data_IF_025276430919
#
_entry.id   IF_025276430919
#
_cell.length_a   1.000
_cell.length_b   1.000
_cell.length_c   1.000
_cell.angle_alpha   90.00
_cell.angle_beta   90.00
_cell.angle_gamma   90.00
#
_symmetry.space_group_name_H-M   'P 1'
#
loop_
_entity.id
_entity.type
_entity.pdbx_description
1 polymer ?
#
# COMPACT_ATOMS: atom_id res chain seq x y z
N UNK A 1 16.99 -1.61 12.00
CA UNK A 1 16.92 -2.45 11.29
C UNK A 1 17.15 -1.82 9.50
N UNK A 2 17.57 -3.01 9.25
CA UNK A 2 18.07 -2.07 7.82
C UNK A 2 16.98 -2.47 6.93
N UNK A 3 16.90 -1.23 5.96
CA UNK A 3 15.96 -1.76 4.67
C UNK A 3 16.38 -2.58 3.88
N UNK A 4 17.33 -2.63 3.37
CA UNK A 4 18.30 -3.79 2.59
C UNK A 4 18.45 -5.25 2.84
N UNK A 5 17.22 -5.69 3.41
CA UNK A 5 17.09 -7.27 3.08
C UNK A 5 16.76 -7.89 2.08
N UNK A 6 16.93 -9.54 1.78
CA UNK A 6 16.68 -9.67 0.53
C UNK A 6 15.81 -9.85 -0.50
N UNK A 7 14.56 -9.68 0.70
CA UNK A 7 13.41 -10.03 0.39
C UNK A 7 12.27 -8.56 0.72
N UNK A 8 11.43 -8.63 -0.23
CA UNK A 8 10.18 -7.09 -0.07
C UNK A 8 9.54 -7.26 1.46
N UNK A 9 10.19 -6.95 2.39
CA UNK A 9 9.54 -7.29 3.63
C UNK A 9 8.69 -6.07 4.34
N UNK A 10 9.69 -4.81 3.98
CA UNK A 10 9.39 -3.67 4.32
C UNK A 10 8.70 -2.64 3.66
N UNK A 11 7.34 -2.53 3.52
CA UNK A 11 7.23 -1.33 2.16
C UNK A 11 7.43 -0.37 2.19
N UNK A 12 7.53 0.22 1.01
CA UNK A 12 7.67 2.05 1.01
C UNK A 12 6.52 2.10 1.10
N UNK A 13 6.84 3.68 2.05
CA UNK A 13 5.61 4.46 1.91
C UNK A 13 5.71 6.04 0.86
N UNK A 14 4.53 6.29 0.60
CA UNK A 14 4.11 7.55 0.15
C UNK A 14 3.99 8.94 0.84
N UNK A 15 5.22 9.96 0.56
CA UNK A 15 4.84 11.38 0.96
C UNK A 15 4.33 12.26 -0.55
N UNK A 16 3.45 13.11 0.37
CA UNK A 16 3.02 14.26 -0.61
C UNK A 16 3.26 15.42 -0.33
N UNK A 17 4.13 15.97 -1.02
CA UNK A 17 5.44 17.12 -1.01
C UNK A 17 4.29 18.64 -1.01
N UNK A 18 4.83 19.44 0.27
CA UNK A 18 4.17 20.88 0.09
C UNK A 18 5.77 21.34 0.36
N UNK A 19 5.55 23.08 -0.21
CA UNK A 19 6.47 23.76 -0.28
C UNK A 19 6.39 25.10 0.30
N UNK A 20 7.03 25.74 0.89
CA UNK A 20 6.62 27.05 1.27
C UNK A 20 6.82 27.87 0.06
N UNK A 21 7.11 27.58 -1.22
CA UNK A 21 7.31 28.07 -2.31
C UNK A 21 6.06 28.23 -3.22
N UNK A 22 5.44 27.47 -2.65
CA UNK A 22 3.79 27.49 -2.93
C UNK A 22 3.20 28.76 -2.64
N UNK A 23 1.90 29.17 -3.23
CA UNK A 23 0.83 29.57 -3.01
C UNK A 23 -0.11 29.28 -2.23
N UNK A 24 -0.44 30.15 -0.93
CA UNK A 24 -1.92 29.78 -0.16
C UNK A 24 -2.67 28.57 -0.61
N UNK A 25 -3.41 29.32 -1.95
CA UNK A 25 -4.24 28.47 -2.51
C UNK A 25 -4.14 27.17 -3.05
N UNK A 26 -2.62 26.93 -3.34
CA UNK A 26 -2.18 25.41 -3.60
C UNK A 26 -2.00 24.80 -2.88
N UNK A 27 -1.45 25.11 -1.40
CA UNK A 27 -1.20 24.51 -0.45
C UNK A 27 -2.83 24.19 0.30
N UNK A 28 -3.12 25.34 0.08
CA UNK A 28 -4.75 24.62 0.62
C UNK A 28 -5.51 23.17 -0.49
N UNK A 29 -5.44 23.70 -1.74
CA UNK A 29 -5.74 22.46 -2.57
C UNK A 29 -5.50 21.42 -1.93
N UNK A 30 -3.88 20.89 -2.09
CA UNK A 30 -3.32 20.07 -2.02
C UNK A 30 -3.37 19.47 -0.43
N UNK A 31 -3.77 20.06 0.52
CA UNK A 31 -4.11 19.50 1.81
C UNK A 31 -5.42 19.07 2.02
N UNK A 32 -6.65 19.77 1.16
CA UNK A 32 -7.89 18.98 0.84
C UNK A 32 -7.89 17.99 0.19
N UNK A 33 -6.85 17.62 -0.95
CA UNK A 33 -7.11 16.23 -1.69
C UNK A 33 -6.52 15.21 -1.02
N UNK A 34 -4.95 15.28 -0.34
CA UNK A 34 -4.67 14.38 0.30
C UNK A 34 -5.18 13.11 1.10
N UNK A 35 -6.11 13.41 2.26
CA UNK A 35 -7.24 12.82 2.70
C UNK A 35 -8.26 12.30 1.98
N UNK A 36 -7.98 12.45 0.42
CA UNK A 36 -9.08 12.03 -0.26
C UNK A 36 -8.69 10.53 -0.72
N UNK A 37 -7.13 10.15 -0.66
CA UNK A 37 -6.90 9.01 -1.34
C UNK A 37 -6.71 8.14 0.48
N UNK A 38 -7.60 7.51 0.90
CA UNK A 38 -8.39 6.85 1.85
C UNK A 38 -9.36 5.94 2.07
N UNK A 39 -8.75 4.22 1.97
CA UNK A 39 -9.76 3.52 1.10
C UNK A 39 -9.19 2.01 1.54
N UNK A 40 -10.23 1.16 1.88
CA UNK A 40 -9.34 -0.39 2.80
C UNK A 40 -9.18 -0.77 1.12
N UNK A 41 -8.29 -1.99 0.93
CA UNK A 41 -7.95 -2.76 -0.41
C UNK A 41 -7.39 -4.00 0.39
N UNK A 42 -8.84 -5.49 0.32
CA UNK A 42 -8.34 -6.51 0.88
C UNK A 42 -7.46 -6.27 2.46
N UNK A 43 -8.11 -5.82 3.06
CA UNK A 43 -7.38 -5.71 4.84
C UNK A 43 -6.63 -4.82 4.98
N UNK A 44 -5.87 -3.74 4.20
CA UNK A 44 -4.94 -2.69 4.17
C UNK A 44 -5.75 -1.72 3.95
N UNK A 45 -5.19 -0.42 4.67
CA UNK A 45 -5.95 0.69 4.24
C UNK A 45 -4.86 1.67 3.61
N UNK A 46 -5.43 1.84 2.41
CA UNK A 46 -4.04 2.44 1.31
C UNK A 46 -4.19 4.25 1.96
N UNK A 47 -3.40 4.52 1.79
CA UNK A 47 -3.54 6.37 2.38
C UNK A 47 -2.09 6.68 1.98
N UNK A 48 -2.11 8.52 1.62
CA UNK A 48 -0.88 8.78 1.39
C UNK A 48 -0.12 8.90 3.03
N UNK A 49 0.69 7.97 3.52
CA UNK A 49 1.40 7.87 4.84
C UNK A 49 2.13 9.03 4.88
N UNK A 50 2.94 9.78 4.48
CA UNK A 50 3.68 10.95 5.13
C UNK A 50 3.10 12.16 4.14
N UNK A 51 3.82 13.17 4.80
CA UNK A 51 3.79 14.94 4.18
C UNK A 51 5.10 14.88 4.44
N UNK A 52 5.62 15.56 2.80
CA UNK A 52 6.92 15.99 3.12
C UNK A 52 7.00 17.51 2.84
N UNK A 53 7.65 18.01 3.93
CA UNK A 53 7.66 19.29 3.86
C UNK A 53 8.71 20.27 3.88
N UNK A 54 9.24 21.16 2.47
CA UNK A 54 10.21 21.50 2.20
C UNK A 54 9.84 22.88 2.42
N UNK A 55 11.72 23.33 3.37
CA UNK A 55 11.54 24.60 3.50
C UNK A 55 12.43 25.17 2.30
N UNK A 56 11.48 26.30 1.38
CA UNK A 56 12.12 26.14 0.07
C UNK A 56 13.25 27.19 -0.02
N UNK A 57 13.73 27.56 -0.68
CA UNK A 57 15.08 29.05 -0.62
C UNK A 57 14.26 30.32 0.06
N UNK A 58 14.89 30.96 0.51
CA UNK A 58 14.59 32.17 1.27
C UNK A 58 13.22 32.16 2.53
N UNK A 59 12.73 30.83 2.42
CA UNK A 59 11.87 30.81 3.48
C UNK A 59 12.33 31.15 5.08
N UNK A 60 11.43 31.79 6.20
CA UNK A 60 12.01 32.19 7.34
C UNK A 60 11.28 31.03 7.98
N UNK A 61 11.58 31.36 9.13
CA UNK A 61 11.12 30.21 10.28
C UNK A 61 9.30 30.35 10.36
N UNK A 62 9.01 31.57 10.81
CA UNK A 62 7.42 31.76 10.69
C UNK A 62 6.71 31.00 9.70
N UNK A 63 7.20 31.57 8.41
CA UNK A 63 6.21 30.76 7.16
C UNK A 63 6.74 29.14 6.95
N UNK A 64 7.86 29.02 7.40
CA UNK A 64 7.91 27.16 7.75
C UNK A 64 6.81 26.83 8.68
N UNK A 65 6.92 27.34 9.67
CA UNK A 65 6.11 26.61 11.08
C UNK A 65 5.16 26.88 10.39
N UNK A 66 4.24 27.72 9.98
CA UNK A 66 3.03 27.60 9.60
C UNK A 66 2.55 26.78 8.37
N UNK A 67 3.38 26.43 7.39
CA UNK A 67 3.44 25.28 6.88
C UNK A 67 3.18 23.99 7.64
N UNK A 68 4.24 23.82 8.42
CA UNK A 68 4.44 22.53 9.54
C UNK A 68 3.17 23.00 9.87
N UNK A 69 2.76 23.35 10.70
CA UNK A 69 1.64 23.45 11.64
C UNK A 69 -0.06 23.25 10.33
N UNK A 70 -0.07 23.69 9.34
CA UNK A 70 -1.06 23.10 8.73
C UNK A 70 -1.35 21.47 8.16
N UNK A 71 -0.08 21.26 7.50
CA UNK A 71 0.48 20.12 7.26
C UNK A 71 0.21 18.74 8.40
N UNK A 72 0.23 19.18 9.80
CA UNK A 72 0.42 18.33 10.90
C UNK A 72 -0.99 18.19 11.22
N UNK A 73 -1.88 19.41 10.89
CA UNK A 73 -3.08 18.78 10.53
C UNK A 73 -3.73 18.01 10.42
N UNK A 74 -3.63 17.22 9.35
CA UNK A 74 -3.54 16.38 8.25
C UNK A 74 -3.53 14.83 9.11
N UNK A 75 -2.91 14.59 10.32
CA UNK A 75 -2.80 13.62 11.19
C UNK A 75 -1.48 12.35 10.28
N UNK A 76 -1.23 12.77 9.67
CA UNK A 76 -0.06 12.57 8.90
C UNK A 76 1.55 12.29 9.71
N UNK A 77 2.03 11.31 9.23
CA UNK A 77 3.75 11.36 9.63
C UNK A 77 4.13 12.71 8.53
N UNK A 78 5.16 13.28 8.96
CA UNK A 78 6.02 14.73 8.50
C UNK A 78 7.16 14.32 8.09
N UNK A 79 7.80 14.40 7.14
CA UNK A 79 9.17 14.59 6.61
C UNK A 79 9.37 15.92 6.92
N UNK A 80 10.37 16.52 7.51
CA UNK A 80 10.92 18.06 7.63
C UNK A 80 11.99 18.19 6.34
N UNK A 81 11.82 18.63 5.55
CA UNK A 81 13.24 19.01 4.50
C UNK A 81 13.65 20.60 4.33
N UNK A 82 14.47 20.57 5.61
CA UNK A 82 15.31 22.29 6.17
C UNK A 82 16.30 21.74 6.41
N UNK A 83 17.65 22.70 5.86
CA UNK A 83 19.01 22.82 6.07
C UNK A 83 19.14 23.53 7.32
N UNK A 84 18.24 24.32 7.49
CA UNK A 84 18.75 25.19 8.79
C UNK A 84 18.56 24.49 10.11
N UNK A 85 19.03 24.95 11.00
CA UNK A 85 18.73 23.53 12.22
C UNK A 85 18.71 24.70 12.79
N UNK A 86 18.44 26.35 12.65
CA UNK A 86 17.37 27.09 13.70
C UNK A 86 15.97 26.95 13.26
N UNK A 87 15.58 27.09 12.05
CA UNK A 87 14.36 26.88 11.59
C UNK A 87 13.80 25.37 11.73
N UNK A 88 15.11 24.65 11.66
CA UNK A 88 14.72 23.26 11.72
C UNK A 88 13.90 22.75 13.16
N UNK A 89 14.50 23.33 14.12
CA UNK A 89 14.49 23.44 15.65
C UNK A 89 12.90 24.00 15.97
N UNK A 90 12.63 25.61 15.10
CA UNK A 90 11.33 25.71 15.38
C UNK A 90 10.03 25.21 14.88
N UNK A 91 10.10 24.65 13.69
CA UNK A 91 9.27 23.52 12.89
C UNK A 91 9.30 22.48 13.76
N UNK A 92 10.12 21.48 14.30
CA UNK A 92 10.12 20.65 14.95
C UNK A 92 9.47 21.02 16.67
N UNK A 93 8.90 22.06 17.05
CA UNK A 93 8.56 22.41 18.74
C UNK A 93 7.03 22.58 18.17
N UNK A 94 6.28 22.47 16.76
CA UNK A 94 5.11 22.39 16.69
C UNK A 94 4.82 21.15 16.30
N UNK A 95 6.02 20.12 16.14
CA UNK A 95 4.91 18.78 15.30
C UNK A 95 5.95 17.82 16.21
N UNK A 96 6.63 17.78 17.12
CA UNK A 96 7.70 16.98 17.88
C UNK A 96 7.05 15.33 17.90
N UNK A 97 5.84 15.55 18.69
CA UNK A 97 5.23 14.51 19.44
C UNK A 97 4.43 13.51 18.19
N UNK A 98 4.60 14.11 16.67
CA UNK A 98 4.49 13.03 15.80
C UNK A 98 5.34 12.84 15.16
N UNK A 99 6.84 12.62 15.69
CA UNK A 99 7.78 11.62 15.79
C UNK A 99 8.40 11.93 14.18
N UNK A 100 8.15 13.03 13.42
CA UNK A 100 8.28 13.36 12.12
C UNK A 100 10.29 12.65 11.99
N UNK A 101 10.56 13.13 10.63
CA UNK A 101 11.82 12.68 9.90
C UNK A 101 11.87 14.18 10.19
N UNK A 102 13.34 14.32 10.17
CA UNK A 102 14.10 15.51 9.77
C UNK A 102 14.62 15.12 8.94
N UNK A 103 14.85 15.91 7.75
CA UNK A 103 15.63 15.78 6.71
C UNK A 103 16.10 17.15 6.36
N UNK A 104 17.95 17.07 5.89
CA UNK A 104 18.41 18.43 5.20
C UNK A 104 19.63 18.22 5.90
N UNK A 105 19.80 17.11 6.57
CA UNK A 105 21.64 17.04 7.00
C UNK A 105 22.81 16.63 5.72
N UNK A 106 23.23 17.65 5.61
CA UNK A 106 25.02 16.85 4.80
C UNK A 106 26.08 17.59 5.08
N UNK A 107 27.57 17.61 4.63
CA UNK A 107 28.29 17.20 5.28
C UNK A 107 28.79 18.85 5.76
N UNK A 108 27.99 20.02 5.71
CA UNK A 108 28.32 21.23 6.03
C UNK A 108 27.61 21.99 6.88
N UNK A 109 26.46 20.91 7.81
CA UNK A 109 25.37 21.18 8.76
C UNK A 109 25.11 19.84 9.87
N UNK A 110 25.70 19.01 9.25
CA UNK A 110 25.49 17.52 10.11
C UNK A 110 25.64 17.34 11.54
N UNK A 111 26.71 18.29 12.34
CA UNK A 111 26.41 18.28 13.70
C UNK A 111 25.18 18.80 14.47
N UNK A 112 25.16 19.94 13.37
CA UNK A 112 24.10 20.60 14.59
C UNK A 112 22.77 20.42 13.98
N UNK A 113 22.43 19.52 13.13
CA UNK A 113 21.48 18.87 12.91
C UNK A 113 21.17 17.62 13.50
N UNK A 114 22.26 17.17 13.76
CA UNK A 114 22.21 16.04 15.01
C UNK A 114 22.14 16.33 15.96
N UNK A 115 22.12 17.80 16.60
CA UNK A 115 21.96 18.28 17.74
C UNK A 115 20.41 18.27 18.13
N UNK A 116 19.99 19.13 16.70
CA UNK A 116 18.52 19.09 17.22
C UNK A 116 17.74 17.97 16.69
N UNK A 117 17.89 17.18 15.88
CA UNK A 117 17.10 15.80 15.63
C UNK A 117 17.62 14.93 17.12
N UNK A 118 18.38 14.42 17.89
CA UNK A 118 18.49 14.02 19.00
C UNK A 118 17.81 14.77 20.51
N UNK A 119 18.04 15.90 20.18
CA UNK A 119 16.92 16.77 21.51
C UNK A 119 15.80 16.19 21.22
N UNK A 120 15.08 16.63 19.91
CA UNK A 120 14.11 16.24 19.48
C UNK A 120 13.33 14.55 19.54
N UNK A 121 14.39 13.77 19.74
CA UNK A 121 14.21 12.62 19.88
C UNK A 121 13.83 12.19 18.27
N UNK A 122 13.88 12.49 17.17
CA UNK A 122 13.21 12.07 15.36
C UNK A 122 14.51 11.33 14.68
N UNK A 123 14.29 10.94 13.85
CA UNK A 123 15.26 10.60 12.99
C UNK A 123 15.38 11.70 11.75
N UNK A 124 16.70 11.48 11.77
CA UNK A 124 17.54 12.78 10.82
C UNK A 124 18.00 11.65 9.46
N UNK A 125 17.71 12.62 8.39
CA UNK A 125 17.91 12.66 6.50
C UNK A 125 18.80 13.04 6.11
N UNK A 126 19.97 12.42 5.91
CA UNK A 126 21.15 12.52 5.42
C UNK A 126 21.02 12.63 4.29
N UNK A 127 21.99 13.88 3.36
CA UNK A 127 22.13 13.71 1.78
C UNK A 127 23.99 14.05 2.21
N UNK A 128 24.15 13.70 0.58
CA UNK A 128 25.25 13.97 0.17
C UNK A 128 25.34 14.84 -1.27
N UNK A 129 26.23 15.69 -1.64
CA UNK A 129 26.31 15.94 -3.19
C UNK A 129 27.04 14.69 -4.20
N UNK A 130 27.33 13.46 -3.75
CA UNK A 130 27.29 11.95 -4.08
C UNK A 130 27.16 11.07 -3.20
N UNK A 131 27.52 9.53 -3.54
CA UNK A 131 27.42 8.75 -2.60
C UNK A 131 28.76 8.19 -1.71
N UNK A 132 29.93 9.05 -1.68
CA UNK A 132 31.21 9.18 -0.94
C UNK A 132 30.83 10.22 -0.13
N UNK A 133 30.22 11.62 -0.15
CA UNK A 133 30.19 12.17 0.80
C UNK A 133 29.09 11.90 1.23
N UNK A 134 27.73 11.24 1.01
CA UNK A 134 26.48 10.47 1.82
C UNK A 134 27.12 9.63 2.66
N UNK A 135 28.29 8.71 2.35
CA UNK A 135 28.65 7.98 3.03
C UNK A 135 29.60 8.53 4.10
N UNK A 136 30.43 9.53 4.42
CA UNK A 136 31.19 10.14 5.02
C UNK A 136 30.32 10.92 5.78
N UNK A 137 29.51 11.41 6.19
CA UNK A 137 28.67 12.27 6.96
C UNK A 137 28.06 11.16 7.38
N UNK A 138 27.57 10.24 7.10
CA UNK A 138 26.36 8.77 7.48
C UNK A 138 27.51 8.64 8.79
N UNK A 139 28.87 8.23 8.25
CA UNK A 139 29.90 7.46 9.43
C UNK A 139 30.08 8.67 10.07
N UNK A 140 30.46 10.04 10.45
CA UNK A 140 30.39 10.80 11.18
C UNK A 140 29.01 10.68 11.92
N UNK A 141 28.13 10.84 11.36
CA UNK A 141 26.70 10.65 12.47
C UNK A 141 26.95 9.85 13.42
N UNK A 142 27.41 8.48 12.90
CA UNK A 142 27.42 6.69 13.51
C UNK A 142 28.60 7.27 14.85
N UNK A 143 29.60 7.89 14.05
CA UNK A 143 30.54 7.95 15.17
C UNK A 143 30.16 9.68 16.67
N UNK A 144 29.00 10.04 16.13
CA UNK A 144 28.48 11.15 17.17
C UNK A 144 27.46 9.74 18.01
N UNK A 145 27.11 8.25 17.46
CA UNK A 145 26.18 7.68 18.12
C UNK A 145 24.92 7.96 17.88
N UNK A 146 24.41 8.51 17.24
CA UNK A 146 23.32 8.38 16.32
C UNK A 146 23.00 7.14 15.08
N UNK A 147 22.65 6.47 15.22
CA UNK A 147 22.07 5.61 14.56
C UNK A 147 20.66 5.58 13.91
N UNK A 148 19.77 6.43 14.33
CA UNK A 148 18.08 6.89 13.56
C UNK A 148 18.42 7.84 12.43
N UNK A 149 18.97 6.85 11.54
CA UNK A 149 18.76 7.82 10.70
C UNK A 149 18.46 7.32 9.25
N UNK A 150 17.80 8.10 8.17
CA UNK A 150 17.07 7.62 6.45
C UNK A 150 18.31 8.50 5.49
N UNK A 151 18.49 7.96 4.76
CA UNK A 151 19.55 8.12 3.69
C UNK A 151 18.53 9.01 2.06
N UNK A 152 19.11 10.23 1.86
CA UNK A 152 18.21 10.96 0.85
C UNK A 152 19.46 10.40 -0.74
N UNK A 153 18.87 9.36 -0.88
CA UNK A 153 19.84 9.15 -2.27
C UNK A 153 19.27 9.68 -3.74
N UNK A 154 18.47 10.95 -3.72
CA UNK A 154 18.17 11.35 -4.44
C UNK A 154 19.12 12.01 -5.51
N UNK A 155 19.61 11.90 -6.53
CA UNK A 155 21.19 12.64 -7.27
C UNK A 155 20.19 13.64 -8.11
N UNK A 156 20.71 14.13 -8.91
CA UNK A 156 20.35 14.86 -10.05
C UNK A 156 19.33 14.66 -11.15
N UNK A 157 19.39 13.46 -11.52
CA UNK A 157 18.63 13.13 -12.38
C UNK A 157 17.85 11.64 -12.19
N UNK A 158 17.13 11.17 -12.95
CA UNK A 158 16.71 9.79 -12.94
C UNK A 158 18.23 8.63 -12.58
N UNK A 159 18.78 8.93 -13.54
CA UNK A 159 19.79 7.62 -13.87
C UNK A 159 20.68 7.87 -12.66
N UNK A 160 21.27 9.03 -12.41
CA UNK A 160 21.60 8.81 -11.06
C UNK A 160 21.27 8.56 -9.86
N UNK A 161 20.00 8.90 -9.58
CA UNK A 161 19.00 8.18 -8.25
C UNK A 161 18.84 7.04 -8.50
N UNK A 162 18.62 6.32 -9.77
CA UNK A 162 18.73 4.70 -9.67
C UNK A 162 19.84 4.47 -9.78
N UNK A 163 20.58 4.44 -9.90
CA UNK A 163 22.36 4.23 -9.88
C UNK A 163 22.98 4.27 -8.75
N UNK A 164 22.73 5.22 -7.62
CA UNK A 164 22.71 5.74 -6.23
C UNK A 164 22.24 4.53 -5.26
N UNK A 165 20.33 4.67 -5.48
CA UNK A 165 19.72 3.76 -5.17
C UNK A 165 20.43 2.18 -5.37
N UNK A 166 20.72 1.48 -6.13
CA UNK A 166 21.36 0.34 -6.26
C UNK A 166 22.96 -0.07 -5.63
N UNK A 167 23.27 0.86 -5.93
CA UNK A 167 24.62 1.13 -5.16
C UNK A 167 24.56 0.95 -3.78
N UNK A 168 24.10 1.79 -3.02
CA UNK A 168 23.45 1.78 -1.94
C UNK A 168 23.17 0.24 -1.32
N UNK A 169 22.43 -0.52 -2.42
CA UNK A 169 21.93 -1.31 -1.45
C UNK A 169 22.86 -2.34 -1.72
N UNK A 170 23.15 -2.65 -2.97
CA UNK A 170 24.50 -3.37 -3.23
C UNK A 170 25.59 -3.38 -2.17
N UNK A 171 25.98 -2.50 -1.33
CA UNK A 171 27.41 -1.94 -0.61
C UNK A 171 26.48 -2.85 0.77
N UNK A 172 25.34 -2.51 1.29
CA UNK A 172 24.17 -2.79 1.94
C UNK A 172 24.01 -4.60 1.96
N UNK A 173 24.09 -5.27 1.29
CA UNK A 173 24.08 -6.71 0.90
C UNK A 173 24.93 -7.41 0.81
N UNK A 174 25.98 -7.31 -0.32
CA UNK A 174 26.87 -7.69 -1.08
C UNK A 174 28.25 -7.52 0.02
N UNK A 175 28.30 -6.26 0.43
CA UNK A 175 29.52 -6.14 1.20
C UNK A 175 29.42 -5.80 3.03
N UNK A 176 28.29 -6.36 2.80
CA UNK A 176 27.91 -6.06 4.31
C UNK A 176 28.01 -4.66 5.04
N UNK A 177 28.05 -3.95 4.50
CA UNK A 177 28.17 -2.24 4.59
C UNK A 177 26.79 -1.39 5.74
N UNK A 178 26.99 -1.64 6.84
CA UNK A 178 26.15 -1.28 7.75
C UNK A 178 25.59 0.82 7.43
N UNK A 179 26.69 1.23 6.72
CA UNK A 179 26.38 2.41 6.60
C UNK A 179 25.50 2.98 5.43
N UNK A 180 25.98 2.04 4.60
CA UNK A 180 24.89 2.08 3.72
C UNK A 180 23.39 1.34 3.68
N UNK A 181 23.44 0.82 5.13
CA UNK A 181 22.27 -0.03 5.37
C UNK A 181 20.95 0.55 6.12
N UNK A 182 20.28 1.69 5.97
CA UNK A 182 19.90 2.70 6.59
C UNK A 182 18.55 2.97 5.03
N UNK A 183 17.16 3.12 5.92
CA UNK A 183 16.52 3.35 4.98
C UNK A 183 16.85 4.96 3.97
N UNK A 184 15.47 4.40 2.90
CA UNK A 184 16.50 5.41 1.68
C UNK A 184 14.95 6.69 1.74
N UNK A 185 15.11 7.76 0.93
CA UNK A 185 14.24 8.92 0.88
C UNK A 185 14.74 8.92 -0.92
N UNK A 186 13.67 8.90 -1.53
CA UNK A 186 13.55 8.87 -3.11
C UNK A 186 12.86 10.28 -3.58
N UNK A 187 13.36 11.23 -3.97
CA UNK A 187 12.05 12.45 -3.65
C UNK A 187 12.38 12.78 -5.57
N UNK A 188 11.04 11.99 -5.80
CA UNK A 188 10.68 12.06 -7.56
C UNK A 188 10.26 13.71 -7.97
N UNK A 189 9.83 14.52 -6.98
CA UNK A 189 9.68 15.99 -7.40
C UNK A 189 11.03 16.98 -7.99
N UNK A 190 12.38 16.30 -7.50
CA UNK A 190 13.55 16.54 -7.90
C UNK A 190 13.65 16.61 -9.28
N UNK A 191 13.08 15.03 -9.91
CA UNK A 191 13.58 14.40 -11.02
C UNK A 191 12.76 14.37 -12.03
N UNK A 192 11.36 14.16 -11.84
CA UNK A 192 10.30 14.02 -12.26
C UNK A 192 9.72 15.86 -13.30
N UNK A 193 10.08 16.76 -12.63
CA UNK A 193 10.46 18.02 -13.18
C UNK A 193 8.65 18.54 -13.54
N UNK A 194 8.02 18.36 -12.68
CA UNK A 194 5.91 18.31 -12.67
C UNK A 194 5.40 17.47 -13.83
N UNK A 195 6.16 16.61 -14.32
CA UNK A 195 5.57 15.46 -15.39
C UNK A 195 5.00 14.20 -14.30
N UNK A 196 4.40 14.41 -13.99
CA UNK A 196 2.94 13.91 -13.68
C UNK A 196 3.02 12.34 -13.46
N UNK A 197 3.20 12.04 -15.19
CA UNK A 197 3.10 10.68 -15.45
C UNK A 197 4.02 9.64 -15.42
N UNK A 198 5.23 10.68 -15.53
CA UNK A 198 6.78 10.34 -15.65
C UNK A 198 7.02 10.11 -13.76
N UNK A 199 6.43 10.82 -12.88
CA UNK A 199 6.47 10.32 -11.75
C UNK A 199 5.38 8.87 -11.26
N UNK A 200 4.66 8.99 -12.13
CA UNK A 200 3.82 7.90 -11.19
C UNK A 200 4.78 6.31 -11.87
N UNK A 201 5.56 6.50 -13.15
CA UNK A 201 6.47 5.16 -13.77
C UNK A 201 7.48 5.23 -12.84
N UNK A 202 8.02 6.36 -12.19
CA UNK A 202 9.04 6.79 -11.21
C UNK A 202 9.09 5.82 -9.76
N UNK A 203 7.96 6.61 -9.40
CA UNK A 203 7.27 6.41 -8.20
C UNK A 203 6.99 4.32 -8.36
N UNK A 204 6.61 4.23 -9.51
CA UNK A 204 5.99 2.41 -9.59
C UNK A 204 7.70 1.43 -9.58
N UNK A 205 8.16 2.33 -10.36
CA UNK A 205 9.90 1.79 -10.20
C UNK A 205 10.47 1.58 -8.74
N UNK A 206 10.47 2.55 -8.48
CA UNK A 206 10.78 2.96 -6.82
C UNK A 206 10.32 2.07 -5.52
N UNK A 207 9.23 1.82 -5.75
CA UNK A 207 8.61 0.74 -4.74
C UNK A 207 8.55 -0.76 -5.48
N UNK A 208 9.04 -1.25 -6.49
CA UNK A 208 10.12 -2.42 -6.75
C UNK A 208 11.57 -2.21 -6.56
N UNK A 209 12.28 -1.58 -6.85
CA UNK A 209 13.46 -0.99 -6.51
C UNK A 209 14.04 0.29 -5.21
N UNK A 210 14.10 -0.46 -4.34
CA UNK A 210 14.56 -0.05 -2.73
C UNK A 210 14.13 1.57 -2.53
N UNK A 211 13.37 2.11 -2.74
CA UNK A 211 12.57 3.37 -2.16
C UNK A 211 12.22 2.67 -1.09
N UNK A 212 12.27 3.61 0.05
CA UNK A 212 11.90 3.11 1.44
C UNK A 212 10.55 4.86 1.69
N UNK A 213 11.08 5.59 1.11
CA UNK A 213 10.03 6.82 1.40
C UNK A 213 10.37 7.24 -0.09
N UNK A 214 9.38 7.79 -1.11
CA UNK A 214 8.87 8.21 -2.29
C UNK A 214 8.21 9.46 -2.32
N UNK A 215 8.95 10.36 -2.38
CA UNK A 215 8.07 11.94 -1.89
C UNK A 215 7.68 11.85 -3.82
N UNK A 216 6.26 12.03 -3.59
CA UNK A 216 5.58 12.68 -4.92
C UNK A 216 4.72 13.92 -5.00
N UNK A 217 4.87 14.96 -5.95
CA UNK A 217 4.26 15.91 -6.23
C UNK A 217 2.75 16.29 -5.57
N UNK A 218 2.17 15.22 -6.27
CA UNK A 218 0.97 14.76 -5.93
C UNK A 218 0.41 13.11 -5.74
N UNK A 219 -0.79 13.08 -4.89
CA UNK A 219 -1.16 11.81 -5.05
C UNK A 219 -3.07 11.71 -5.28
N UNK A 220 -3.46 11.71 -6.55
CA UNK A 220 -4.81 11.34 -6.68
C UNK A 220 -5.27 10.21 -6.46
N UNK A 221 -6.68 10.26 -6.58
CA UNK A 221 -6.88 8.28 -6.34
C UNK A 221 -6.32 7.54 -7.54
N UNK A 222 -6.63 8.11 -8.66
CA UNK A 222 -6.17 7.45 -9.57
C UNK A 222 -4.90 7.04 -9.84
N UNK A 223 -3.66 8.10 -9.74
CA UNK A 223 -2.41 7.42 -9.54
C UNK A 223 -2.17 6.78 -8.07
N UNK A 224 -2.92 6.60 -7.14
CA UNK A 224 -2.48 6.00 -5.94
C UNK A 224 -3.25 4.33 -6.20
N UNK A 225 -4.12 4.15 -6.89
CA UNK A 225 -4.96 3.02 -6.71
C UNK A 225 -4.07 1.98 -7.45
N UNK A 226 -3.12 2.10 -8.45
CA UNK A 226 -1.89 1.28 -9.48
C UNK A 226 -0.69 1.41 -8.13
N UNK A 227 -0.42 2.42 -7.86
CA UNK A 227 0.72 2.15 -7.19
C UNK A 227 0.44 1.45 -5.77
N UNK A 228 -0.89 1.66 -5.15
CA UNK A 228 -0.86 0.88 -3.65
C UNK A 228 -0.87 -0.76 -4.04
N UNK A 229 -2.32 -0.97 -5.27
CA UNK A 229 -2.32 -2.46 -5.71
C UNK A 229 -0.53 -2.68 -5.70
N UNK A 230 0.32 -2.32 -6.72
CA UNK A 230 1.21 -2.79 -7.39
C UNK A 230 2.41 -3.37 -5.89
N UNK A 231 2.08 -2.56 -4.63
CA UNK A 231 3.12 -2.02 -3.68
C UNK A 231 2.69 -3.30 -2.94
N UNK A 232 1.04 -3.42 -2.85
CA UNK A 232 0.64 -4.53 -1.54
C UNK A 232 0.98 -6.28 -2.32
N UNK A 233 0.81 -5.78 -3.48
CA UNK A 233 1.23 -7.51 -4.44
C UNK A 233 2.96 -7.82 -4.27
N UNK A 234 3.43 -6.73 -4.58
CA UNK A 234 5.05 -6.87 -4.33
C UNK A 234 5.16 -7.55 -2.90
N UNK A 235 4.80 -6.77 -2.00
CA UNK A 235 4.96 -6.94 -0.41
C UNK A 235 4.29 -8.06 0.19
N UNK A 236 3.63 -8.51 -0.51
CA UNK A 236 2.67 -10.01 0.02
C UNK A 236 3.80 -10.70 0.15
N UNK A 237 3.59 -11.30 1.50
CA UNK A 237 4.31 -12.95 1.61
C UNK A 237 4.07 -14.37 1.06
N UNK A 238 4.46 -14.66 -0.09
CA UNK A 238 3.88 -15.54 -0.60
C UNK A 238 3.63 -16.68 0.36
N UNK A 239 4.08 -16.84 1.28
CA UNK A 239 3.78 -17.77 2.56
C UNK A 239 2.35 -17.99 3.45
N UNK A 240 1.93 -16.49 2.91
CA UNK A 240 1.01 -15.82 3.92
C UNK A 240 0.07 -14.88 2.45
N UNK A 241 -0.63 -15.94 1.72
CA UNK A 241 -1.03 -15.44 0.17
C UNK A 241 -2.39 -14.09 1.24
N UNK A 242 -2.43 -13.13 0.30
CA UNK A 242 -3.39 -12.21 0.66
C UNK A 242 -5.18 -12.88 0.28
N UNK A 243 -5.64 -12.54 1.99
CA UNK A 243 -7.13 -13.34 1.75
C UNK A 243 -7.95 -12.33 1.87
N UNK A 244 -9.61 -12.47 1.52
CA UNK A 244 -10.77 -11.62 2.08
C UNK A 244 -10.97 -12.68 2.80
N UNK A 245 -11.23 -11.85 4.49
CA UNK A 245 -12.35 -12.22 5.29
C UNK A 245 -13.54 -13.07 4.89
N UNK A 246 -13.47 -14.51 5.44
CA UNK A 246 -14.87 -15.29 5.14
C UNK A 246 -15.83 -14.67 5.60
N UNK A 247 -17.02 -14.93 4.55
CA UNK A 247 -17.88 -13.65 4.85
C UNK A 247 -19.15 -14.30 3.87
N UNK A 248 -20.62 -13.16 3.78
CA UNK A 248 -21.21 -12.96 2.85
C UNK A 248 -21.19 -11.68 1.98
N UNK A 249 -21.31 -11.63 1.04
CA UNK A 249 -20.69 -10.46 0.16
C UNK A 249 -22.15 -10.09 -0.48
N UNK A 250 -23.38 -9.34 -0.14
CA UNK A 250 -23.53 -9.51 -1.06
C UNK A 250 -23.83 -8.18 -2.64
N UNK A 251 -24.03 -8.37 -3.55
CA UNK A 251 -23.47 -7.52 -4.91
C UNK A 251 -25.07 -7.20 -5.60
N UNK A 252 -24.56 -6.38 -6.54
CA UNK A 252 -26.07 -5.80 -6.79
C UNK A 252 -27.99 -5.76 -6.49
N UNK A 253 -27.67 -5.45 -4.77
CA UNK A 253 -28.89 -5.21 -4.66
C UNK A 253 -29.05 -6.35 -3.98
N UNK A 254 -28.24 -7.54 -3.95
CA UNK A 254 -29.51 -8.75 -2.81
C UNK A 254 -29.35 -8.55 -1.79
N UNK A 255 -30.60 -9.37 -1.62
CA UNK A 255 -31.31 -9.70 -0.13
C UNK A 255 -30.89 -11.42 0.03
N UNK A 256 -31.77 -11.30 1.21
CA UNK A 256 -32.04 -12.91 1.90
C UNK A 256 -32.41 -13.62 0.87
N UNK A 257 -33.42 -13.83 -0.15
CA UNK A 257 -33.91 -14.09 -1.19
C UNK A 257 -33.21 -14.60 -2.96
N UNK A 258 -31.99 -13.89 -2.34
CA UNK A 258 -31.19 -13.85 -3.68
C UNK A 258 -29.84 -14.88 -3.40
N UNK A 259 -29.66 -14.97 -4.95
CA UNK A 259 -29.13 -16.30 -4.82
C UNK A 259 -27.38 -16.41 -4.64
N UNK A 260 -26.85 -17.92 -4.40
CA UNK A 260 -25.85 -17.59 -3.43
C UNK A 260 -24.85 -18.57 -4.66
N UNK A 261 -23.58 -17.69 -4.38
CA UNK A 261 -22.75 -18.36 -5.17
C UNK A 261 -21.73 -17.95 -4.55
N UNK A 262 -20.61 -19.49 -4.48
CA UNK A 262 -19.52 -19.47 -3.36
C UNK A 262 -18.08 -19.76 -3.96
N UNK A 263 -17.24 -19.77 -3.24
CA UNK A 263 -15.56 -19.72 -3.71
C UNK A 263 -14.66 -19.44 -2.39
N UNK A 264 -13.63 -19.13 -2.69
CA UNK A 264 -12.44 -19.13 -1.67
C UNK A 264 -12.22 -17.88 -1.20
N UNK A 265 -11.60 -17.38 -0.05
CA UNK A 265 -10.91 -16.41 0.21
C UNK A 265 -10.05 -15.86 0.02
N UNK A 266 -8.74 -16.83 -1.68
CA UNK A 266 -7.85 -16.04 -1.74
C UNK A 266 -8.07 -15.04 -3.02
N UNK A 267 -7.17 -14.12 -2.43
CA UNK A 267 -7.61 -12.54 -3.39
C UNK A 267 -7.79 -12.71 -4.38
N UNK A 268 -7.20 -12.87 -5.29
CA UNK A 268 -7.27 -12.37 -6.32
C UNK A 268 -8.56 -13.71 -7.20
N UNK A 269 -8.96 -14.64 -6.73
CA UNK A 269 -10.12 -15.41 -7.19
C UNK A 269 -11.13 -14.57 -6.95
N UNK A 270 -11.05 -13.91 -5.44
CA UNK A 270 -12.43 -12.73 -5.10
C UNK A 270 -12.43 -11.95 -6.07
N UNK A 271 -11.24 -11.15 -6.28
CA UNK A 271 -11.56 -10.41 -7.10
C UNK A 271 -12.07 -10.46 -8.83
N UNK A 272 -11.81 -11.47 -9.26
CA UNK A 272 -12.04 -11.58 -10.32
C UNK A 272 -13.22 -12.30 -10.59
N UNK A 273 -13.93 -12.94 -9.12
CA UNK A 273 -14.76 -13.55 -9.48
C UNK A 273 -15.89 -12.41 -9.08
N UNK A 274 -15.40 -11.32 -8.00
CA UNK A 274 -16.72 -10.58 -7.43
C UNK A 274 -17.08 -9.25 -8.83
N UNK A 275 -15.87 -8.92 -9.55
CA UNK A 275 -15.81 -8.06 -10.61
C UNK A 275 -16.83 -8.97 -11.71
N UNK A 276 -17.13 -9.92 -12.09
CA UNK A 276 -17.45 -10.59 -13.18
C UNK A 276 -19.28 -11.06 -12.81
N UNK A 277 -19.05 -10.85 -11.02
CA UNK A 277 -20.65 -11.33 -10.62
C UNK A 277 -21.05 -9.77 -10.81
N UNK A 278 -20.61 -8.73 -10.15
CA UNK A 278 -21.03 -7.32 -10.62
C UNK A 278 -21.44 -7.14 -11.55
N UNK A 279 -20.41 -6.82 -12.86
CA UNK A 279 -20.22 -7.29 -14.40
C UNK A 279 -22.19 -7.73 -14.92
N UNK A 280 -22.80 -8.63 -14.02
CA UNK A 280 -23.53 -9.37 -14.52
C UNK A 280 -25.34 -9.08 -13.92
N UNK A 281 -24.75 -7.57 -13.00
CA UNK A 281 -25.45 -6.93 -13.07
C UNK A 281 -26.75 -7.73 -11.93
N UNK A 282 -26.67 -9.30 -11.72
CA UNK A 282 -28.08 -9.82 -11.01
C UNK A 282 -27.75 -10.03 -9.58
N UNK A 283 -28.70 -9.51 -8.99
CA UNK A 283 -28.61 -9.78 -7.12
C UNK A 283 -28.51 -10.95 -6.89
N UNK A 284 -27.45 -11.20 -6.46
CA UNK A 284 -26.83 -12.55 -5.36
C UNK A 284 -25.60 -12.35 -4.21
N UNK A 285 -25.49 -13.18 -3.91
CA UNK A 285 -25.05 -13.33 -2.48
C UNK A 285 -23.77 -13.84 -2.49
N UNK A 286 -22.40 -13.66 -2.56
CA UNK A 286 -21.22 -14.10 -2.84
C UNK A 286 -20.83 -14.41 -1.43
N UNK A 287 -20.35 -15.72 -1.37
CA UNK A 287 -20.09 -16.54 -0.04
C UNK A 287 -18.57 -16.82 -0.08
N UNK A 288 -18.02 -16.43 0.64
CA UNK A 288 -16.29 -16.94 0.95
C UNK A 288 -16.18 -17.66 1.62
N UNK A 289 -15.28 -18.77 1.35
CA UNK A 289 -14.98 -19.75 2.37
C UNK A 289 -13.52 -19.45 2.89
N UNK A 290 -13.35 -19.84 4.21
CA UNK A 290 -12.05 -20.17 4.34
C UNK A 290 -11.29 -20.97 3.86
N UNK A 291 -10.40 -20.91 3.30
CA UNK A 291 -9.15 -21.70 2.63
C UNK A 291 -7.79 -21.61 2.62
N UNK A 292 -7.65 -21.20 3.39
CA UNK A 292 -6.79 -20.61 3.83
C UNK A 292 -5.65 -19.66 2.92
N UNK A 293 -6.60 -19.16 2.38
CA UNK A 293 -5.91 -17.89 1.41
C UNK A 293 -5.27 -18.85 -0.19
N UNK A 294 -5.80 -19.87 -0.30
CA UNK A 294 -5.63 -21.02 -1.42
C UNK A 294 -6.38 -20.74 -2.55
N UNK A 295 -6.08 -20.65 -3.91
CA UNK A 295 -6.96 -21.04 -4.94
C UNK A 295 -8.09 -22.29 -4.78
N UNK A 296 -8.97 -21.91 -5.42
CA UNK A 296 -9.70 -22.94 -5.74
C UNK A 296 -9.56 -24.76 -5.92
N UNK A 297 -9.06 -25.01 -6.90
CA UNK A 297 -7.80 -26.27 -7.22
C UNK A 297 -7.31 -26.38 -6.19
N UNK A 298 -6.12 -25.50 -5.77
CA UNK A 298 -5.39 -26.11 -4.70
C UNK A 298 -6.02 -26.26 -3.47
N UNK A 299 -7.06 -25.15 -2.78
CA UNK A 299 -7.60 -25.31 -1.57
C UNK A 299 -8.32 -27.04 -1.56
N UNK A 300 -9.10 -27.05 -2.95
CA UNK A 300 -9.87 -28.40 -3.14
C UNK A 300 -8.45 -29.74 -3.05
N UNK A 301 -7.60 -29.78 -3.44
CA UNK A 301 -6.73 -30.91 -3.51
C UNK A 301 -5.70 -30.74 -2.11
N UNK A 302 -5.91 -29.63 -1.45
CA UNK A 302 -5.85 -29.97 -0.19
C UNK A 302 -6.52 -30.05 0.98
N UNK A 303 -8.16 -30.61 0.93
CA UNK A 303 -9.06 -31.00 1.38
C UNK A 303 -9.50 -29.75 2.18
N UNK A 304 -9.44 -28.79 2.25
CA UNK A 304 -9.21 -27.46 2.07
C UNK A 304 -11.05 -26.62 2.09
N UNK A 305 -11.55 -26.81 0.45
CA UNK A 305 -12.62 -26.82 -0.16
C UNK A 305 -13.26 -27.59 -0.22
N UNK A 306 -13.97 -28.31 0.49
CA UNK A 306 -14.67 -29.46 0.09
C UNK A 306 -16.16 -29.90 0.49
N UNK A 307 -17.07 -30.42 -0.11
CA UNK A 307 -18.36 -30.60 0.73
C UNK A 307 -18.78 -30.87 1.78
N UNK A 308 -17.56 -31.44 2.54
CA UNK A 308 -17.96 -30.87 4.12
C UNK A 308 -17.25 -29.62 4.75
N UNK A 309 -16.59 -28.74 4.56
CA UNK A 309 -15.95 -27.46 4.39
C UNK A 309 -17.31 -26.55 3.78
N UNK A 310 -17.71 -26.51 3.33
CA UNK A 310 -18.26 -26.16 2.24
C UNK A 310 -19.68 -26.15 2.78
N UNK A 311 -20.69 -27.38 3.31
CA UNK A 311 -21.31 -27.69 3.65
C UNK A 311 -21.78 -26.93 5.10
N UNK A 312 -20.94 -27.12 6.05
CA UNK A 312 -20.98 -26.75 7.08
C UNK A 312 -20.59 -25.07 7.37
N UNK A 313 -20.12 -24.47 6.61
CA UNK A 313 -20.16 -23.03 6.67
C UNK A 313 -21.62 -22.25 6.08
N UNK A 314 -21.82 -23.38 5.13
CA UNK A 314 -23.62 -22.77 4.27
C UNK A 314 -24.66 -22.89 5.87
N UNK A 315 -24.58 -24.37 6.30
CA UNK A 315 -25.24 -24.02 7.51
C UNK A 315 -25.37 -23.16 9.03
N UNK A 316 -23.85 -23.13 9.01
CA UNK A 316 -23.89 -22.31 10.52
C UNK A 316 -23.64 -20.30 9.97
N UNK A 317 -23.60 -20.45 8.85
CA UNK A 317 -23.19 -18.66 8.41
C UNK A 317 -24.04 -18.05 7.38
N UNK A 318 -24.90 -19.42 6.56
CA UNK A 318 -25.84 -18.37 5.15
C UNK A 318 -27.18 -19.04 5.34
N UNK A 319 -27.12 -20.09 6.15
CA UNK A 319 -28.63 -20.46 6.01
C UNK A 319 -29.40 -19.38 7.50
N UNK A 320 -29.08 -19.05 8.31
CA UNK A 320 -29.62 -18.10 9.30
C UNK A 320 -29.98 -16.85 8.40
N UNK A 321 -28.90 -16.15 7.84
CA UNK A 321 -29.26 -15.30 6.91
C UNK A 321 -29.83 -14.78 5.52
N UNK A 322 -30.14 -16.39 4.82
CA UNK A 322 -30.28 -16.20 3.36
C UNK A 322 -31.14 -17.17 3.42
N UNK A 323 -32.51 -16.74 2.66
CA UNK A 323 -33.31 -17.70 2.47
C UNK A 323 -33.33 -18.65 1.56
N UNK A 324 -32.34 -18.13 0.24
CA UNK A 324 -32.41 -18.81 -0.89
C UNK A 324 -31.68 -19.90 -0.80
N UNK A 325 -32.06 -21.05 -1.44
CA UNK A 325 -31.66 -22.55 -1.65
C UNK A 325 -31.12 -22.88 -2.37
N UNK A 326 -30.58 -22.19 -3.39
CA UNK A 326 -29.65 -22.47 -4.50
C UNK A 326 -28.23 -22.00 -4.31
N UNK A 327 -27.47 -23.01 -4.71
CA UNK A 327 -26.17 -22.81 -4.73
C UNK A 327 -24.72 -22.92 -5.46
N UNK A 328 -24.75 -21.48 -6.38
CA UNK A 328 -23.62 -21.92 -7.46
C UNK A 328 -22.25 -22.60 -6.94
N UNK A 329 -21.84 -23.33 -7.22
CA UNK A 329 -20.51 -23.64 -6.99
C UNK A 329 -19.03 -23.59 -8.68
N UNK A 330 -17.70 -23.71 -8.20
CA UNK A 330 -17.30 -23.32 -9.18
C UNK A 330 -16.88 -24.52 -9.96
N UNK A 331 -17.13 -24.11 -11.32
CA UNK A 331 -17.21 -25.58 -12.31
C UNK A 331 -16.14 -26.56 -12.39
N UNK A 332 -14.68 -25.37 -11.67
CA UNK A 332 -13.35 -26.41 -11.78
C UNK A 332 -13.48 -27.49 -10.64
N UNK A 333 -14.48 -27.34 -9.95
CA UNK A 333 -14.97 -28.81 -8.34
C UNK A 333 -16.31 -28.60 -8.61
N UNK A 334 -16.74 -29.24 -10.24
CA UNK A 334 -17.72 -29.85 -10.17
C UNK A 334 -18.24 -31.19 -9.63
N UNK A 335 -17.32 -31.72 -8.98
CA UNK A 335 -17.16 -33.31 -8.70
C UNK A 335 -17.83 -33.14 -7.31
N UNK A 336 -17.68 -31.79 -6.44
CA UNK A 336 -18.33 -31.39 -5.10
C UNK A 336 -19.83 -31.77 -5.12
N UNK A 337 -20.53 -31.55 -6.60
CA UNK A 337 -21.87 -31.56 -6.33
C UNK A 337 -22.54 -32.14 -6.17
N UNK A 338 -22.68 -33.61 -5.77
CA UNK A 338 -23.13 -34.92 -5.55
C UNK A 338 -22.84 -35.02 -3.81
N UNK A 339 -21.61 -34.36 -3.44
CA UNK A 339 -21.69 -34.66 -2.13
C UNK A 339 -22.17 -33.29 -1.14
N UNK A 340 -22.38 -32.56 -1.72
CA UNK A 340 -22.80 -31.34 -1.77
C UNK A 340 -24.64 -31.47 -1.45
N UNK A 341 -25.25 -32.07 -2.49
CA UNK A 341 -26.47 -32.41 -2.48
C UNK A 341 -26.74 -33.25 -1.46
N UNK A 342 -26.31 -34.30 -0.64
CA UNK A 342 -26.24 -35.20 0.39
C UNK A 342 -25.99 -34.32 1.22
N UNK A 343 -25.36 -33.56 1.60
CA UNK A 343 -24.74 -32.64 2.98
C UNK A 343 -25.51 -31.45 3.04
N UNK A 344 -26.55 -30.79 2.07
CA UNK A 344 -27.51 -29.67 2.16
C UNK A 344 -28.91 -29.62 1.36
N UNK A 345 -29.30 -30.74 2.18
CA UNK A 345 -30.67 -31.09 1.99
C UNK A 345 -31.66 -29.95 1.51
N UNK A 346 -32.06 -29.91 0.54
CA UNK A 346 -33.19 -28.80 0.12
C UNK A 346 -32.35 -27.36 -0.35
N UNK A 347 -30.97 -28.05 -0.90
CA UNK A 347 -31.08 -26.90 -1.79
C UNK A 347 -30.56 -27.62 -3.05
N UNK A 348 -30.55 -26.45 -3.48
CA UNK A 348 -30.08 -26.94 -5.31
C UNK A 348 -28.60 -26.48 -5.75
N UNK A 349 -28.04 -28.00 -6.01
CA UNK A 349 -26.39 -27.07 -6.02
C UNK A 349 -26.49 -26.85 -7.71
N UNK A 350 -26.24 -25.97 -7.99
CA UNK A 350 -26.00 -25.55 -9.17
C UNK A 350 -24.14 -25.36 -9.71
N UNK A 351 -24.04 -26.26 -10.79
CA UNK A 351 -22.37 -25.94 -11.71
C UNK A 351 -22.40 -24.77 -12.56
N UNK A 352 -21.33 -23.98 -11.95
CA UNK A 352 -21.19 -22.91 -12.61
C UNK A 352 -20.28 -23.19 -13.80
N UNK A 353 -19.56 -22.11 -14.10
CA UNK A 353 -18.65 -22.44 -15.38
C UNK A 353 -17.33 -22.45 -14.67
N UNK A 354 -16.29 -23.20 -15.83
CA UNK A 354 -15.31 -23.24 -15.16
C UNK A 354 -14.03 -21.94 -15.29
N UNK A 355 -14.57 -20.97 -15.81
CA UNK A 355 -14.13 -19.63 -15.95
C UNK A 355 -14.97 -18.26 -15.68
N UNK A 356 -13.87 -17.81 -14.96
CA UNK A 356 -14.90 -16.60 -13.90
C UNK A 356 -15.38 -15.67 -15.22
N UNK A 357 -14.66 -15.51 -16.41
CA UNK A 357 -15.26 -14.22 -17.50
C UNK A 357 -16.58 -15.32 -17.95
N UNK A 358 -16.87 -16.09 -17.69
CA UNK A 358 -17.88 -16.99 -18.52
C UNK A 358 -19.20 -16.55 -17.51
N UNK A 359 -18.74 -16.24 -16.38
CA UNK A 359 -20.08 -15.97 -15.51
C UNK A 359 -21.02 -15.00 -15.39
N UNK A 360 -20.74 -13.84 -16.62
CA UNK A 360 -21.72 -12.74 -17.01
C UNK A 360 -22.76 -13.74 -17.51
N UNK A 361 -22.32 -14.09 -18.68
CA UNK A 361 -23.24 -14.93 -19.44
C UNK A 361 -24.23 -16.52 -18.88
N UNK A 362 -23.36 -16.80 -18.07
CA UNK A 362 -24.14 -17.76 -17.46
C UNK A 362 -25.29 -17.36 -16.65
N UNK A 363 -25.03 -15.95 -15.19
CA UNK A 363 -25.96 -15.57 -14.95
C UNK A 363 -27.11 -15.07 -15.85
N UNK A 364 -26.73 -14.42 -16.84
CA UNK A 364 -28.26 -13.94 -17.70
C UNK A 364 -28.50 -14.87 -18.25
N UNK A 365 -27.90 -15.80 -18.61
CA UNK A 365 -28.89 -17.04 -19.44
C UNK A 365 -29.88 -17.65 -18.34
N UNK A 366 -29.44 -18.14 -17.27
CA UNK A 366 -30.04 -18.58 -16.00
C UNK A 366 -31.49 -17.25 -15.50
N UNK A 367 -31.20 -16.34 -15.46
CA UNK A 367 -32.20 -14.96 -15.69
C UNK A 367 -33.08 -15.46 -16.87
N UNK A 368 -32.72 -15.44 -18.07
CA UNK A 368 -33.46 -15.42 -19.02
C UNK A 368 -34.56 -16.85 -18.86
N UNK A 369 -33.82 -17.95 -18.62
CA UNK A 369 -34.67 -19.22 -18.63
C UNK A 369 -35.60 -18.98 -17.21
N UNK A 370 -35.66 -17.83 -17.14
CA UNK A 370 -36.48 -18.01 -15.33
C UNK A 370 -35.69 -18.62 -14.43
N UNK A 371 -34.83 -19.09 -14.24
CA UNK A 371 -33.99 -20.04 -13.12
C UNK A 371 -33.57 -19.62 -12.26
N UNK A 372 -33.83 -18.08 -12.20
CA UNK A 372 -33.37 -17.23 -10.94
C UNK A 372 -33.82 -15.60 -11.54
#
# INVERSE_FOLDING_TARGET
LFRHEKTFVSKPRYAVALCTCMDDAAVEAKLAEIPKVDYDRIGERMYAELVYVNCGEGADAAKYTALVEKAAGLGRTLVLDCKDPEIAKAALAVCKDSKPVLNGADASNYEAMNAVATEAGVVLGVSGKDLNELYDTTAALEKLGNKNLVLDTTGADIKETFANTVQVRRAALKDQDRTFGYPSIVNLVKIAKGDLHLQAALASMFTMKYGSIIVMEQMTYAEALPLFGLRQNVYTDPQKPMKVEPGIYPLNGADENSLVVTTVDFALTYFVVSGELERSGVPLNLVINDAGGLSVLTSWAAGKFSGNSISSYIKENVEPKVKSRKLIIPGKVAVLKGDLEAKLPGWEIIVGPREAVQLVKFLKDMQADGQI
#
